data_IF_459030065918
#
_entry.id   IF_459030065918
#
_cell.length_a   1.000
_cell.length_b   1.000
_cell.length_c   1.000
_cell.angle_alpha   90.00
_cell.angle_beta   90.00
_cell.angle_gamma   90.00
#
_symmetry.space_group_name_H-M   'P 1'
#
loop_
_entity.id
_entity.type
_entity.pdbx_description
1 polymer ?
#
# COMPACT_ATOMS: atom_id res chain seq x y z
N UNK A 1 -33.89 -18.91 -39.63
CA UNK A 1 -35.00 -17.92 -39.45
C UNK A 1 -33.34 -17.18 -38.25
N UNK A 2 -33.04 -16.28 -38.76
CA UNK A 2 -32.28 -15.99 -37.50
C UNK A 2 -32.99 -14.55 -36.98
N UNK A 3 -33.26 -14.65 -35.93
CA UNK A 3 -33.69 -13.60 -35.13
C UNK A 3 -33.35 -12.24 -35.32
N UNK A 4 -33.34 -11.19 -36.01
CA UNK A 4 -33.22 -9.71 -35.73
C UNK A 4 -33.36 -9.01 -34.22
N UNK A 5 -32.18 -9.29 -33.85
CA UNK A 5 -32.02 -9.29 -32.26
C UNK A 5 -31.82 -7.44 -32.72
N UNK A 6 -33.10 -6.97 -32.44
CA UNK A 6 -33.16 -5.19 -32.64
C UNK A 6 -32.57 -4.33 -31.45
N UNK A 7 -30.80 -4.14 -31.69
CA UNK A 7 -30.08 -3.31 -30.96
C UNK A 7 -30.94 -2.00 -30.50
N UNK A 8 -31.37 -1.91 -29.27
CA UNK A 8 -31.47 -0.92 -28.31
C UNK A 8 -31.19 0.62 -28.54
N UNK A 9 -31.09 1.22 -29.25
CA UNK A 9 -30.20 2.25 -29.45
C UNK A 9 -31.06 3.39 -28.68
N UNK A 10 -31.85 2.97 -27.86
CA UNK A 10 -32.41 4.40 -26.70
C UNK A 10 -31.63 3.58 -25.26
N UNK A 11 -32.09 2.35 -25.13
CA UNK A 11 -31.21 2.08 -24.50
C UNK A 11 -29.44 2.33 -24.41
N UNK A 12 -28.73 2.32 -25.14
CA UNK A 12 -27.36 2.36 -25.70
C UNK A 12 -27.11 3.94 -25.42
N UNK A 13 -27.82 5.00 -26.07
CA UNK A 13 -27.59 6.30 -25.95
C UNK A 13 -28.14 6.58 -24.09
N UNK A 14 -28.92 6.08 -23.62
CA UNK A 14 -28.98 6.61 -22.36
C UNK A 14 -28.37 6.14 -21.27
N UNK A 15 -27.75 4.68 -21.43
CA UNK A 15 -26.44 4.47 -20.65
C UNK A 15 -25.34 5.60 -20.92
N UNK A 16 -24.73 5.51 -22.61
CA UNK A 16 -23.82 6.68 -22.84
C UNK A 16 -23.96 7.78 -22.12
N UNK A 17 -25.18 8.95 -21.98
CA UNK A 17 -25.52 9.79 -21.33
C UNK A 17 -25.46 9.52 -19.58
N UNK A 18 -25.63 8.68 -18.88
CA UNK A 18 -25.41 8.01 -17.86
C UNK A 18 -24.08 7.85 -17.45
N UNK A 19 -23.29 7.78 -18.01
CA UNK A 19 -21.85 7.48 -18.23
C UNK A 19 -20.76 8.63 -18.11
N UNK A 20 -21.84 9.38 -19.07
CA UNK A 20 -20.69 10.88 -19.38
C UNK A 20 -21.21 11.71 -18.14
N UNK A 21 -22.27 11.66 -17.40
CA UNK A 21 -22.85 12.33 -16.55
C UNK A 21 -21.66 11.70 -14.83
N UNK A 22 -21.94 10.70 -14.95
CA UNK A 22 -20.69 9.81 -14.34
C UNK A 22 -19.31 10.23 -13.54
N UNK A 23 -18.93 10.37 -15.39
CA UNK A 23 -17.03 10.74 -15.19
C UNK A 23 -17.62 12.32 -14.89
N UNK A 24 -18.35 13.44 -15.56
CA UNK A 24 -18.30 14.77 -14.74
C UNK A 24 -18.51 15.36 -13.32
N UNK A 25 -19.35 13.85 -12.95
CA UNK A 25 -19.22 14.10 -11.14
C UNK A 25 -18.19 13.30 -10.52
N UNK A 26 -17.30 12.89 -11.49
CA UNK A 26 -15.68 12.37 -10.88
C UNK A 26 -15.07 13.49 -10.43
N UNK A 27 -14.58 13.89 -8.68
CA UNK A 27 -13.87 14.83 -8.68
C UNK A 27 -12.62 15.02 -9.85
N UNK A 28 -12.33 16.25 -10.53
CA UNK A 28 -11.02 15.93 -10.69
C UNK A 28 -9.71 15.43 -9.96
N UNK A 29 -8.96 14.89 -10.64
CA UNK A 29 -7.71 14.58 -9.77
C UNK A 29 -6.55 15.66 -8.99
N UNK A 30 -7.28 16.71 -9.48
CA UNK A 30 -6.27 18.05 -9.06
C UNK A 30 -7.25 18.15 -7.51
N UNK A 31 -8.31 18.08 -7.70
CA UNK A 31 -9.36 17.76 -6.62
C UNK A 31 -8.39 16.70 -5.49
N UNK A 32 -8.88 15.51 -5.33
CA UNK A 32 -8.57 14.66 -5.13
C UNK A 32 -6.64 14.52 -4.22
N UNK A 33 -5.94 15.57 -5.11
CA UNK A 33 -4.91 15.80 -4.59
C UNK A 33 -4.36 16.74 -3.91
N UNK A 34 -5.40 17.38 -3.80
CA UNK A 34 -5.59 18.52 -2.59
C UNK A 34 -6.05 18.34 -1.52
N UNK A 35 -7.27 17.67 -1.66
CA UNK A 35 -7.82 16.71 -0.56
C UNK A 35 -7.03 16.08 0.38
N UNK A 36 -5.81 15.47 -0.18
CA UNK A 36 -4.99 14.59 0.75
C UNK A 36 -3.81 15.77 1.04
N UNK A 37 -3.44 16.66 0.25
CA UNK A 37 -2.74 17.57 0.60
C UNK A 37 -2.76 18.27 2.12
N UNK A 38 -4.45 18.67 1.71
CA UNK A 38 -4.58 19.32 3.01
C UNK A 38 -4.97 18.43 4.38
N UNK A 39 -5.16 16.98 4.14
CA UNK A 39 -5.25 16.29 5.32
C UNK A 39 -3.65 16.09 5.46
N UNK A 40 -2.58 15.94 4.69
CA UNK A 40 -0.94 15.95 5.03
C UNK A 40 -1.03 17.24 6.38
N UNK A 41 -1.37 18.30 5.47
CA UNK A 41 -0.53 19.89 6.68
C UNK A 41 -1.60 19.52 7.56
N UNK A 42 -2.53 18.92 8.05
CA UNK A 42 -3.40 18.54 9.38
C UNK A 42 -2.70 17.76 10.31
N UNK A 43 -2.29 16.74 10.29
CA UNK A 43 -1.25 16.02 10.80
C UNK A 43 0.16 16.67 11.30
N UNK A 44 -0.15 16.92 13.03
CA UNK A 44 1.86 17.91 13.60
C UNK A 44 2.07 16.75 13.88
N UNK A 45 1.89 14.99 13.72
CA UNK A 45 2.85 14.40 14.23
C UNK A 45 4.48 13.94 13.88
N UNK A 46 4.84 14.65 12.83
CA UNK A 46 5.73 14.44 12.34
C UNK A 46 6.91 15.49 12.84
N UNK A 47 6.91 16.24 13.52
CA UNK A 47 7.04 17.21 14.19
C UNK A 47 7.97 16.69 15.57
N UNK A 48 7.21 15.53 16.22
CA UNK A 48 7.49 15.42 17.65
C UNK A 48 8.86 14.17 17.49
N UNK A 49 9.26 13.68 16.31
CA UNK A 49 9.92 12.72 16.41
C UNK A 49 11.73 13.32 15.88
N UNK A 50 11.55 14.69 15.25
CA UNK A 50 12.93 15.79 15.00
C UNK A 50 13.63 16.49 15.79
N UNK A 51 13.19 16.60 17.29
CA UNK A 51 13.46 16.94 18.75
C UNK A 51 15.10 16.79 18.43
N UNK A 52 15.37 15.37 18.51
CA UNK A 52 16.91 15.11 18.67
C UNK A 52 17.26 14.39 17.78
N UNK A 53 19.09 14.81 17.56
CA UNK A 53 19.38 14.00 16.29
C UNK A 53 19.37 12.44 16.30
N UNK A 54 19.20 11.56 15.38
CA UNK A 54 19.37 10.21 15.36
C UNK A 54 20.65 9.80 15.39
N UNK A 55 20.67 9.59 16.63
CA UNK A 55 21.92 8.45 17.45
C UNK A 55 22.05 7.24 17.11
N UNK A 56 21.25 6.40 16.90
CA UNK A 56 20.86 4.98 16.53
C UNK A 56 20.03 4.05 15.80
N UNK A 57 20.61 3.06 15.61
CA UNK A 57 19.45 2.63 14.61
C UNK A 57 18.24 2.03 15.06
N UNK A 58 18.24 2.25 16.54
CA UNK A 58 16.81 2.34 17.27
C UNK A 58 16.05 3.78 16.88
N UNK A 59 16.47 4.49 16.54
CA UNK A 59 16.16 5.73 16.69
C UNK A 59 15.89 6.33 14.87
N UNK A 60 16.76 5.33 14.14
CA UNK A 60 16.19 5.34 12.95
C UNK A 60 14.92 4.62 12.68
N UNK A 61 14.65 3.28 13.72
CA UNK A 61 13.56 2.45 13.19
C UNK A 61 12.42 3.26 13.60
N UNK A 62 12.51 3.53 14.78
CA UNK A 62 11.37 4.49 15.37
C UNK A 62 10.68 5.74 14.34
N UNK A 63 11.92 6.30 13.93
CA UNK A 63 11.74 7.31 13.08
C UNK A 63 10.40 6.82 11.72
N UNK A 64 11.66 6.02 11.06
CA UNK A 64 11.05 5.14 9.75
C UNK A 64 9.37 4.70 10.19
N UNK A 65 9.16 4.17 11.46
CA UNK A 65 8.00 3.11 11.66
C UNK A 65 6.83 4.16 11.64
N UNK A 66 7.15 5.15 12.76
CA UNK A 66 5.97 5.84 13.48
C UNK A 66 6.23 7.38 12.52
N UNK A 67 7.25 8.12 12.15
CA UNK A 67 7.20 9.38 11.45
C UNK A 67 7.24 9.38 9.51
N UNK A 68 7.58 7.46 9.10
CA UNK A 68 7.18 7.59 7.61
C UNK A 68 6.07 6.86 7.34
N UNK A 69 6.03 5.86 8.19
CA UNK A 69 5.33 4.44 7.56
C UNK A 69 3.87 4.32 7.95
N UNK A 70 3.58 5.00 9.78
CA UNK A 70 2.36 5.18 10.04
C UNK A 70 1.73 6.55 9.48
N UNK A 71 2.32 7.38 9.44
CA UNK A 71 2.10 8.62 8.42
C UNK A 71 1.60 8.28 6.86
N UNK A 72 2.41 7.63 6.54
CA UNK A 72 1.79 6.80 4.96
C UNK A 72 0.66 6.19 4.63
N UNK A 73 0.66 5.27 6.55
CA UNK A 73 -0.55 4.37 6.31
C UNK A 73 -1.85 5.25 6.24
N UNK A 74 -2.14 6.15 7.27
CA UNK A 74 -2.63 7.14 7.40
C UNK A 74 -3.09 7.62 6.24
N UNK A 75 -2.56 8.47 5.35
CA UNK A 75 -3.21 8.83 4.32
C UNK A 75 -3.41 7.67 2.94
N UNK A 76 -2.95 6.61 3.65
CA UNK A 76 -3.61 5.85 2.57
C UNK A 76 -5.10 5.42 2.87
N UNK A 77 -5.27 5.25 4.23
CA UNK A 77 -6.36 4.78 4.38
C UNK A 77 -7.36 5.95 4.12
N UNK A 78 -7.63 7.22 4.83
CA UNK A 78 -8.09 8.35 4.21
C UNK A 78 -8.34 7.98 2.70
N UNK A 79 -7.36 8.18 1.64
CA UNK A 79 -7.85 7.62 0.66
C UNK A 79 -8.73 6.50 0.12
N UNK A 80 -8.36 5.94 0.78
CA UNK A 80 -9.65 4.16 0.76
C UNK A 80 -10.90 4.67 1.20
N UNK A 81 -11.29 5.92 1.81
CA UNK A 81 -12.30 6.26 2.29
C UNK A 81 -13.48 6.72 0.68
N UNK A 82 -12.34 7.10 -0.24
CA UNK A 82 -13.05 7.72 -1.40
C UNK A 82 -12.90 6.99 -2.47
N UNK A 83 -14.16 6.03 -2.63
CA UNK A 83 -13.60 5.12 -3.95
C UNK A 83 -13.43 5.79 -5.49
N UNK A 84 -13.66 6.83 -5.78
CA UNK A 84 -12.56 7.46 -6.87
C UNK A 84 -11.30 7.13 -6.74
N UNK A 85 -10.33 7.77 -5.79
CA UNK A 85 -9.49 7.33 -5.43
C UNK A 85 -8.96 6.21 -5.25
N UNK A 86 -9.79 4.43 -4.56
CA UNK A 86 -9.53 3.53 -4.50
C UNK A 86 -9.68 2.62 -5.85
N UNK A 87 -9.99 3.12 -6.83
CA UNK A 87 -10.24 2.95 -7.61
C UNK A 87 -9.46 3.30 -8.78
N UNK A 88 -8.92 3.85 -8.71
CA UNK A 88 -7.89 5.14 -9.69
C UNK A 88 -6.18 4.56 -9.29
N UNK A 89 -6.13 4.40 -8.14
CA UNK A 89 -4.80 4.51 -7.15
C UNK A 89 -4.65 2.65 -6.96
N UNK A 90 -5.84 1.65 -7.29
CA UNK A 90 -5.67 0.05 -7.13
C UNK A 90 -5.51 0.34 -5.96
N UNK A 91 -6.01 1.04 -4.69
CA UNK A 91 -5.43 0.52 -2.94
C UNK A 91 -5.95 -0.42 -2.41
N UNK A 92 -7.22 -0.65 -2.96
CA UNK A 92 -8.01 -2.18 -2.25
C UNK A 92 -8.40 -1.89 -0.82
N UNK A 93 -8.03 -2.34 0.07
CA UNK A 93 -8.60 -2.10 1.52
C UNK A 93 -7.52 -1.41 2.44
N UNK A 94 -6.23 -0.90 1.62
CA UNK A 94 -5.52 0.04 1.92
C UNK A 94 -3.61 -0.57 1.62
N UNK A 95 -2.98 -0.52 2.50
CA UNK A 95 -1.53 -1.48 2.12
C UNK A 95 -1.00 -1.72 4.00
N UNK A 96 0.23 -2.49 3.54
CA UNK A 96 0.94 -2.84 5.31
C UNK A 96 2.27 -2.82 4.50
N UNK A 97 3.12 -2.63 5.63
CA UNK A 97 4.78 -2.51 5.83
C UNK A 97 5.43 -3.43 6.15
N UNK A 98 6.30 -4.21 5.63
CA UNK A 98 6.78 -5.60 6.79
C UNK A 98 8.35 -5.07 6.77
N UNK A 99 8.64 -3.93 6.43
CA UNK A 99 10.02 -3.76 7.29
C UNK A 99 10.54 -4.55 8.35
N UNK A 100 9.77 -4.38 9.19
CA UNK A 100 10.57 -4.63 11.08
C UNK A 100 9.97 -5.60 11.58
N UNK A 101 9.70 -6.67 10.06
CA UNK A 101 9.50 -8.08 10.41
C UNK A 101 10.66 -8.63 11.25
N UNK A 102 11.09 -8.32 12.10
CA UNK A 102 12.62 -8.90 12.29
C UNK A 102 12.44 -10.42 12.68
N UNK A 103 13.17 -11.26 11.98
CA UNK A 103 13.05 -12.50 11.70
C UNK A 103 12.63 -13.24 13.39
N UNK A 104 12.52 -12.51 14.10
CA UNK A 104 12.36 -13.34 15.35
C UNK A 104 11.42 -14.16 15.48
N UNK A 105 10.11 -14.19 14.74
CA UNK A 105 8.87 -15.23 14.42
C UNK A 105 9.31 -16.41 13.53
N UNK A 106 9.98 -16.78 12.67
CA UNK A 106 10.52 -17.74 12.50
C UNK A 106 10.76 -19.19 12.86
N UNK A 107 10.93 -19.27 14.19
CA UNK A 107 11.01 -20.41 14.48
C UNK A 107 9.82 -21.38 14.84
N UNK A 108 8.62 -21.08 14.48
CA UNK A 108 7.58 -21.85 14.78
C UNK A 108 6.81 -22.59 13.35
N UNK A 109 7.23 -21.80 12.68
CA UNK A 109 6.96 -22.17 10.62
C UNK A 109 7.71 -23.30 10.54
N UNK A 110 9.21 -23.02 10.67
CA UNK A 110 10.15 -24.12 9.46
C UNK A 110 10.29 -25.52 10.10
N UNK A 111 9.78 -26.38 10.78
CA UNK A 111 10.07 -27.74 10.74
C UNK A 111 9.67 -28.55 9.59
N UNK A 112 9.38 -27.97 9.16
CA UNK A 112 9.27 -28.87 7.38
C UNK A 112 10.04 -29.22 6.33
N UNK A 113 11.01 -28.30 5.98
CA UNK A 113 11.46 -28.20 4.70
C UNK A 113 13.71 -28.31 5.42
N UNK A 114 14.06 -28.55 6.08
CA UNK A 114 15.36 -29.44 6.69
C UNK A 114 16.08 -30.16 6.25
N UNK A 115 15.93 -30.22 4.63
CA UNK A 115 16.68 -31.80 3.80
C UNK A 115 17.38 -30.96 2.77
N UNK A 116 17.74 -29.30 3.18
CA UNK A 116 18.68 -29.37 2.54
C UNK A 116 19.88 -27.82 2.92
N UNK A 117 20.07 -27.95 3.64
CA UNK A 117 21.01 -27.25 4.63
C UNK A 117 22.53 -27.73 4.15
N UNK A 118 23.10 -27.63 3.21
CA UNK A 118 24.58 -27.34 3.25
C UNK A 118 25.66 -27.71 4.14
N UNK A 119 26.36 -28.37 4.04
CA UNK A 119 27.28 -28.80 5.65
C UNK A 119 27.90 -27.37 6.04
N UNK A 120 27.47 -26.46 6.45
CA UNK A 120 28.42 -25.43 6.92
C UNK A 120 26.95 -24.31 7.84
N UNK A 121 27.26 -24.36 9.15
CA UNK A 121 26.74 -23.57 10.34
C UNK A 121 26.40 -22.10 9.95
N UNK A 122 27.01 -21.88 9.40
CA UNK A 122 26.93 -20.26 9.31
C UNK A 122 25.42 -20.04 8.51
N UNK A 123 24.18 -18.95 8.91
CA UNK A 123 23.14 -18.19 8.87
C UNK A 123 23.91 -17.46 7.57
N UNK A 124 23.34 -17.42 6.53
CA UNK A 124 23.51 -16.22 5.91
C UNK A 124 23.62 -14.95 5.76
N UNK A 125 23.85 -14.14 5.76
CA UNK A 125 23.09 -12.99 6.23
C UNK A 125 21.79 -12.63 5.28
N UNK A 126 20.78 -12.47 5.84
CA UNK A 126 19.71 -12.43 5.30
C UNK A 126 19.47 -10.51 5.24
N UNK A 127 19.82 -10.32 3.39
CA UNK A 127 19.47 -8.55 2.95
C UNK A 127 18.09 -8.12 4.09
N UNK A 128 18.43 -7.18 4.14
CA UNK A 128 17.12 -6.60 4.68
C UNK A 128 16.44 -5.81 3.80
N UNK A 129 15.04 -6.49 3.52
CA UNK A 129 14.51 -6.44 2.83
C UNK A 129 13.11 -5.70 3.57
N UNK A 130 12.62 -4.54 2.89
CA UNK A 130 12.00 -3.54 2.94
C UNK A 130 10.76 -3.59 2.03
N UNK A 131 9.02 -4.04 2.68
CA UNK A 131 8.08 -4.06 1.60
C UNK A 131 6.87 -3.91 1.58
N UNK A 132 6.39 -2.96 0.69
CA UNK A 132 5.22 -2.78 0.83
C UNK A 132 3.92 -3.87 0.24
N UNK A 133 2.93 -4.17 1.03
CA UNK A 133 1.91 -5.28 0.75
C UNK A 133 0.59 -4.03 0.34
N UNK A 134 -0.31 -4.41 -0.54
CA UNK A 134 -1.67 -4.27 -0.82
C UNK A 134 -2.89 -5.19 -0.01
N UNK A 135 -3.25 -4.30 1.01
CA UNK A 135 -3.98 -5.45 1.97
C UNK A 135 -5.52 -5.73 0.99
N UNK A 136 -6.16 -6.56 0.65
CA UNK A 136 -7.46 -7.02 0.35
C UNK A 136 -7.89 -7.65 1.52
N UNK A 137 -9.53 -7.78 1.78
CA UNK A 137 -9.88 -8.42 2.73
C UNK A 137 -9.44 -9.79 3.63
N UNK A 138 -8.87 -10.64 2.83
CA UNK A 138 -8.45 -11.87 2.74
C UNK A 138 -7.05 -12.40 2.37
N UNK A 139 -6.09 -11.35 1.50
CA UNK A 139 -5.49 -11.52 0.90
C UNK A 139 -4.26 -10.54 0.87
N UNK A 140 -2.99 -10.67 1.15
CA UNK A 140 -1.85 -9.41 0.94
C UNK A 140 -1.02 -9.67 -0.42
N UNK A 141 -1.01 -8.93 -1.38
CA UNK A 141 -0.30 -9.53 -2.62
C UNK A 141 1.05 -8.18 -2.35
N UNK A 142 2.24 -8.65 -2.99
CA UNK A 142 3.00 -7.70 -2.52
C UNK A 142 3.25 -6.62 -3.88
N UNK A 143 2.81 -5.58 -3.56
CA UNK A 143 3.31 -4.39 -4.63
C UNK A 143 4.76 -4.02 -4.91
N UNK A 144 5.57 -3.81 -3.78
CA UNK A 144 7.12 -3.94 -3.94
C UNK A 144 7.70 -3.63 -2.80
N UNK A 145 8.92 -4.81 -3.07
CA UNK A 145 9.90 -4.58 -2.53
C UNK A 145 11.63 -3.97 -2.78
N UNK A 146 11.90 -3.65 -1.67
CA UNK A 146 13.25 -2.57 -1.87
C UNK A 146 14.28 -3.66 -0.66
N UNK A 147 15.45 -4.07 -1.75
CA UNK A 147 16.41 -4.71 -0.83
C UNK A 147 17.87 -4.14 -0.83
N UNK A 148 18.23 -3.76 0.89
CA UNK A 148 18.99 -3.10 0.77
C UNK A 148 20.22 -3.94 0.77
N UNK A 149 21.43 -3.94 -0.36
CA UNK A 149 22.95 -4.50 0.09
C UNK A 149 24.01 -3.44 0.19
N UNK A 150 24.82 -4.08 1.55
CA UNK A 150 25.80 -2.95 1.94
C UNK A 150 27.11 -3.55 0.61
N UNK A 151 27.42 -2.49 0.27
CA UNK A 151 28.45 -2.63 -0.98
C UNK A 151 29.48 -3.18 -0.26
#
# INVERSE_FOLDING_TARGET
MADDDEIDYKALFLQAQERLKREEERPPLSEIYKSAYRYLQLKPEGQRLNRDPLSSEKDLEAYERFGVEEHVHDIITELCKIPAACNEFGLGNGIQFTNHTNLLEKNEARKADARKASRSGVPEPRPDQFCINRVNRNTATLLRSVEYKPD
#
